data_IF_729981688492
#
_entry.id   IF_729981688492
#
_cell.length_a   1.000
_cell.length_b   1.000
_cell.length_c   1.000
_cell.angle_alpha   90.00
_cell.angle_beta   90.00
_cell.angle_gamma   90.00
#
_symmetry.space_group_name_H-M   'P 1'
#
loop_
_entity.id
_entity.type
_entity.pdbx_description
1 polymer ?
#
# COMPACT_ATOMS: atom_id res chain seq x y z
N UNK A 1 62.48 10.42 -1.28
CA UNK A 1 61.23 11.20 -1.37
C UNK A 1 61.02 10.62 -2.76
N UNK A 2 60.12 9.67 -2.79
CA UNK A 2 58.48 10.36 -2.38
C UNK A 2 57.72 8.33 -1.97
N UNK A 3 56.72 8.63 -0.99
CA UNK A 3 56.42 7.48 -0.41
C UNK A 3 54.70 7.48 -1.84
N UNK A 4 54.76 6.42 -1.45
CA UNK A 4 53.09 6.34 -2.17
C UNK A 4 51.88 6.06 -1.12
N UNK A 5 51.40 6.79 -0.95
CA UNK A 5 50.06 6.72 -0.17
C UNK A 5 49.02 5.41 -0.61
N UNK A 6 48.85 4.61 0.17
CA UNK A 6 47.86 3.56 0.01
C UNK A 6 46.63 4.47 0.90
N UNK A 7 45.30 4.95 -0.15
CA UNK A 7 44.07 5.26 0.14
C UNK A 7 43.70 4.31 0.55
N UNK A 8 43.02 3.67 1.51
CA UNK A 8 42.18 3.01 2.05
C UNK A 8 40.55 3.38 1.41
N UNK A 9 40.04 3.10 0.83
CA UNK A 9 38.89 3.27 0.64
C UNK A 9 37.78 2.81 1.97
N UNK A 10 37.16 3.69 2.99
CA UNK A 10 36.49 3.27 4.25
C UNK A 10 35.01 2.86 3.21
N UNK A 11 34.78 1.75 3.15
CA UNK A 11 33.25 1.14 2.49
C UNK A 11 32.69 1.17 3.87
N UNK A 12 31.54 2.43 3.91
CA UNK A 12 30.69 2.98 5.06
C UNK A 12 29.79 1.38 4.70
N UNK A 13 29.50 0.46 5.56
CA UNK A 13 28.36 -0.62 5.23
C UNK A 13 27.43 -0.44 5.89
N UNK A 14 26.49 0.88 5.55
CA UNK A 14 24.99 0.57 6.26
C UNK A 14 24.41 -0.20 6.04
N UNK A 15 23.74 -0.91 7.79
CA UNK A 15 23.78 -2.13 7.95
C UNK A 15 22.09 -2.33 7.17
N UNK A 16 22.00 -3.01 5.96
CA UNK A 16 20.38 -3.22 5.83
C UNK A 16 20.15 -4.05 6.57
N UNK A 17 19.08 -3.86 7.75
CA UNK A 17 18.22 -4.82 8.11
C UNK A 17 17.35 -6.12 7.47
N UNK A 18 17.71 -6.91 7.19
CA UNK A 18 16.65 -8.48 6.55
C UNK A 18 17.27 -8.80 5.05
N UNK A 19 18.20 -8.57 5.11
CA UNK A 19 18.86 -9.55 4.33
C UNK A 19 19.59 -10.64 5.06
N UNK A 20 18.55 -12.21 5.17
CA UNK A 20 19.09 -13.34 5.54
C UNK A 20 20.41 -13.75 5.21
N UNK A 21 20.96 -13.61 6.56
CA UNK A 21 22.69 -13.93 6.48
C UNK A 21 23.30 -15.40 5.65
N UNK A 22 22.20 -15.90 5.07
CA UNK A 22 22.53 -16.81 4.38
C UNK A 22 22.61 -16.28 2.80
N UNK A 23 22.72 -15.38 2.17
CA UNK A 23 22.30 -14.99 1.05
C UNK A 23 24.10 -14.44 0.42
N UNK A 24 24.63 -14.65 1.44
CA UNK A 24 26.64 -14.00 1.22
C UNK A 24 27.45 -15.61 1.27
N UNK A 25 27.12 -16.39 1.96
CA UNK A 25 27.64 -17.65 1.80
C UNK A 25 27.80 -18.73 0.95
N UNK A 26 27.00 -18.88 -0.12
CA UNK A 26 27.14 -19.75 -1.03
C UNK A 26 26.91 -18.99 -2.65
N UNK A 27 26.99 -19.44 -3.72
CA UNK A 27 26.70 -19.02 -5.23
C UNK A 27 25.33 -19.23 -5.50
N UNK A 28 24.24 -19.12 -4.41
CA UNK A 28 22.64 -19.71 -4.68
C UNK A 28 22.35 -18.25 -4.43
N UNK A 29 21.44 -17.93 -5.70
CA UNK A 29 20.68 -17.00 -5.67
C UNK A 29 19.19 -17.18 -5.13
N UNK A 30 18.64 -16.31 -4.32
CA UNK A 30 17.88 -16.28 -3.42
C UNK A 30 16.42 -16.44 -3.87
N UNK A 31 15.91 -18.15 -3.46
CA UNK A 31 14.95 -18.38 -3.78
C UNK A 31 13.61 -18.41 -2.67
N UNK A 32 12.51 -17.86 -2.48
CA UNK A 32 11.38 -18.34 -1.26
C UNK A 32 11.26 -19.62 -1.44
N UNK A 33 10.44 -19.71 -0.40
CA UNK A 33 9.76 -21.27 -0.12
C UNK A 33 8.77 -21.56 -0.92
N UNK A 34 8.72 -22.35 -2.04
CA UNK A 34 7.87 -22.52 -3.06
C UNK A 34 6.44 -22.22 -2.96
N UNK A 35 6.16 -22.20 -1.63
CA UNK A 35 4.51 -22.05 -1.51
C UNK A 35 4.14 -20.40 -1.19
N UNK A 36 5.10 -19.77 -0.70
CA UNK A 36 5.01 -18.19 -0.19
C UNK A 36 5.64 -17.54 -1.23
N UNK A 37 5.22 -15.95 -0.93
CA UNK A 37 5.24 -15.13 -1.48
C UNK A 37 6.25 -14.41 -0.16
N UNK A 38 7.76 -14.05 -0.53
CA UNK A 38 8.90 -13.02 0.31
C UNK A 38 8.71 -11.48 -0.37
N UNK A 39 8.62 -10.62 0.30
CA UNK A 39 8.47 -9.23 0.43
C UNK A 39 10.15 -8.69 1.13
N UNK A 40 10.79 -7.94 0.19
CA UNK A 40 11.93 -7.36 0.60
C UNK A 40 11.79 -5.95 1.22
N UNK A 41 12.35 -5.81 2.02
CA UNK A 41 11.74 -4.58 2.72
C UNK A 41 12.96 -3.93 3.76
N UNK A 42 13.17 -2.84 3.32
CA UNK A 42 14.68 -2.11 3.89
C UNK A 42 14.39 -0.88 5.08
N UNK A 43 14.18 -1.42 6.48
CA UNK A 43 14.11 -0.58 7.44
C UNK A 43 12.62 -0.61 8.04
N UNK A 44 12.45 -0.32 9.19
CA UNK A 44 11.47 -0.96 10.05
C UNK A 44 10.25 -0.12 10.06
N UNK A 45 10.32 0.98 9.46
CA UNK A 45 8.86 2.00 8.65
C UNK A 45 8.77 2.21 7.44
N UNK A 46 9.55 1.28 6.44
CA UNK A 46 9.46 1.28 4.94
C UNK A 46 7.27 2.09 4.42
N UNK A 47 7.65 2.68 3.60
CA UNK A 47 5.96 2.80 3.13
C UNK A 47 5.84 1.52 2.03
N UNK A 48 6.61 0.61 1.61
CA UNK A 48 6.50 -0.37 0.13
C UNK A 48 7.18 -1.19 0.59
N UNK A 49 7.37 -2.30 -0.02
CA UNK A 49 8.32 -3.32 0.21
C UNK A 49 9.57 -2.76 -1.32
N UNK A 50 10.63 -2.94 -0.94
CA UNK A 50 11.80 -3.43 -2.43
C UNK A 50 11.62 -3.88 -3.47
N UNK A 51 11.12 -5.05 -3.40
CA UNK A 51 10.46 -5.89 -4.20
C UNK A 51 9.81 -6.95 -3.63
N UNK A 52 9.44 -8.27 -4.30
CA UNK A 52 8.34 -9.34 -3.92
C UNK A 52 9.24 -10.67 -4.90
N UNK A 53 9.54 -11.52 -4.14
CA UNK A 53 9.89 -13.02 -4.23
C UNK A 53 8.49 -13.95 -4.51
N UNK A 54 7.92 -14.85 -5.66
CA UNK A 54 6.71 -15.81 -5.48
C UNK A 54 7.77 -17.08 -5.64
N UNK A 55 7.21 -17.96 -4.95
CA UNK A 55 7.46 -19.09 -5.11
C UNK A 55 6.63 -19.80 -5.73
N UNK A 56 7.49 -21.22 -6.70
CA UNK A 56 6.92 -21.55 -7.56
C UNK A 56 4.96 -22.19 -8.10
N UNK A 57 4.93 -22.70 -6.45
CA UNK A 57 3.42 -22.72 -6.12
C UNK A 57 2.54 -21.94 -5.41
N UNK A 58 2.83 -20.78 -5.49
CA UNK A 58 2.05 -19.76 -4.59
C UNK A 58 0.81 -19.72 -5.61
N UNK A 59 -0.51 -19.70 -4.94
CA UNK A 59 -1.82 -19.30 -5.81
C UNK A 59 -1.76 -17.56 -5.36
N UNK A 60 -2.63 -17.20 -6.44
CA UNK A 60 -2.27 -15.56 -5.97
C UNK A 60 -3.61 -14.75 -6.32
N UNK A 61 -4.52 -13.69 -6.45
CA UNK A 61 -5.36 -13.14 -6.66
C UNK A 61 -4.65 -11.99 -7.09
N UNK A 62 -5.55 -11.33 -8.40
CA UNK A 62 -5.26 -10.37 -9.08
C UNK A 62 -6.64 -9.41 -9.31
N UNK A 63 -6.83 -8.44 -8.66
CA UNK A 63 -7.66 -7.31 -9.07
C UNK A 63 -7.74 -6.98 -10.02
N UNK A 64 -8.84 -6.39 -10.49
CA UNK A 64 -9.14 -5.31 -11.77
C UNK A 64 -8.93 -3.97 -11.36
N UNK A 65 -8.36 -3.49 -12.02
CA UNK A 65 -8.69 -1.89 -11.36
C UNK A 65 -9.71 -1.55 -11.05
N UNK A 66 -10.07 -0.72 -9.38
CA UNK A 66 -10.88 -0.61 -9.03
C UNK A 66 -11.26 0.92 -8.00
N UNK A 67 -12.45 1.77 -8.91
CA UNK A 67 -11.97 3.09 -8.23
C UNK A 67 -12.92 2.89 -7.31
N UNK A 68 -13.36 4.01 -6.06
CA UNK A 68 -14.29 4.63 -5.43
C UNK A 68 -15.93 3.83 -5.60
N UNK A 69 -16.62 3.81 -4.55
CA UNK A 69 -17.70 3.79 -4.71
C UNK A 69 -18.40 5.03 -4.76
N UNK A 70 -19.64 5.38 -6.01
CA UNK A 70 -20.49 6.54 -5.38
C UNK A 70 -21.51 6.42 -4.11
N UNK A 71 -20.77 6.90 -3.10
CA UNK A 71 -21.73 7.64 -1.89
C UNK A 71 -22.41 8.52 -1.15
N UNK A 72 -21.79 9.85 -1.82
CA UNK A 72 -22.42 11.03 -1.67
C UNK A 72 -23.07 11.69 -2.69
N UNK A 73 -24.36 11.07 -3.13
CA UNK A 73 -25.09 11.38 -4.31
C UNK A 73 -25.80 12.51 -4.30
N UNK A 74 -26.20 13.16 -3.24
CA UNK A 74 -27.15 14.49 -3.23
C UNK A 74 -26.17 16.16 -3.42
N UNK A 75 -26.34 16.64 -4.29
CA UNK A 75 -26.08 17.68 -4.56
C UNK A 75 -24.31 17.88 -4.79
N UNK A 76 -23.89 16.57 -4.64
CA UNK A 76 -22.37 16.80 -4.92
C UNK A 76 -21.61 17.04 -6.58
N UNK A 77 -20.51 17.20 -6.49
CA UNK A 77 -20.19 17.43 -7.99
C UNK A 77 -19.64 15.91 -8.03
N UNK A 78 -18.90 15.70 -9.40
CA UNK A 78 -18.74 14.73 -10.21
C UNK A 78 -17.79 13.85 -9.22
N UNK A 79 -16.79 14.73 -8.82
CA UNK A 79 -15.76 14.19 -7.62
C UNK A 79 -15.97 13.81 -6.33
N UNK A 80 -16.84 14.72 -5.58
CA UNK A 80 -17.36 14.62 -4.53
C UNK A 80 -18.29 13.38 -4.25
N UNK A 81 -18.85 12.90 -5.09
CA UNK A 81 -19.92 11.72 -5.56
C UNK A 81 -19.15 10.50 -4.56
N UNK A 82 -17.75 10.60 -4.76
CA UNK A 82 -16.71 9.28 -4.35
C UNK A 82 -16.31 9.45 -3.41
N UNK A 83 -16.78 10.21 -2.26
CA UNK A 83 -16.60 11.01 -1.02
C UNK A 83 -17.03 9.60 0.22
N UNK A 84 -16.60 8.74 0.71
CA UNK A 84 -17.14 7.79 1.28
C UNK A 84 -18.06 8.75 2.31
N UNK A 85 -19.55 8.20 2.77
CA UNK A 85 -20.17 9.02 3.53
C UNK A 85 -20.43 8.10 4.81
N UNK A 86 -19.88 6.92 5.30
CA UNK A 86 -20.05 6.05 6.38
C UNK A 86 -18.45 6.69 7.17
N UNK A 87 -17.56 7.42 6.70
CA UNK A 87 -16.47 8.00 6.69
C UNK A 87 -16.38 9.43 7.25
N UNK A 88 -16.97 10.06 6.23
CA UNK A 88 -17.19 11.14 6.45
C UNK A 88 -18.43 11.82 6.10
N UNK A 89 -19.59 12.22 7.05
CA UNK A 89 -20.58 12.26 7.57
C UNK A 89 -21.37 13.46 6.57
N UNK A 90 -22.53 13.19 5.44
CA UNK A 90 -22.63 14.10 4.51
C UNK A 90 -21.97 14.76 3.76
N UNK A 91 -20.76 13.79 3.26
CA UNK A 91 -19.57 14.70 2.40
C UNK A 91 -18.79 15.66 2.90
N UNK A 92 -18.69 15.42 3.84
CA UNK A 92 -18.25 16.58 4.70
C UNK A 92 -17.10 16.40 5.21
N UNK A 93 -15.77 17.11 4.41
CA UNK A 93 -14.21 16.40 5.03
C UNK A 93 -14.02 17.25 6.13
N UNK A 94 -12.89 17.17 7.25
CA UNK A 94 -12.52 17.77 8.10
C UNK A 94 -11.26 18.59 7.83
N UNK A 95 -10.67 19.24 8.26
CA UNK A 95 -9.71 20.06 8.30
C UNK A 95 -8.38 19.20 7.79
N UNK A 96 -7.76 19.57 6.01
CA UNK A 96 -6.74 19.32 5.87
C UNK A 96 -7.06 17.83 5.01
N UNK A 97 -8.12 17.32 5.22
CA UNK A 97 -8.59 16.05 4.52
C UNK A 97 -9.02 16.39 2.57
N UNK A 98 -8.06 15.86 2.12
CA UNK A 98 -8.69 16.59 0.55
C UNK A 98 -9.21 15.34 -0.31
N UNK A 99 -9.64 15.83 -1.06
CA UNK A 99 -10.64 14.92 -2.42
C UNK A 99 -10.31 13.67 -2.41
N UNK A 100 -8.63 13.67 -3.09
CA UNK A 100 -7.86 12.53 -3.50
C UNK A 100 -7.73 11.40 -2.11
N UNK A 101 -7.22 12.31 -0.98
CA UNK A 101 -7.23 11.30 0.28
C UNK A 101 -8.41 10.75 0.87
N UNK A 102 -10.01 11.52 0.63
CA UNK A 102 -10.87 10.67 1.05
C UNK A 102 -12.06 9.77 -0.09
N UNK A 103 -11.12 9.71 -1.85
CA UNK A 103 -11.38 8.87 -2.31
C UNK A 103 -10.81 7.59 -2.35
N UNK A 104 -9.32 8.02 -1.97
CA UNK A 104 -7.84 7.24 -1.56
C UNK A 104 -9.09 6.23 -0.54
N UNK A 105 -9.49 6.84 0.62
CA UNK A 105 -10.07 5.43 1.87
C UNK A 105 -11.02 4.64 1.10
N UNK A 106 -12.30 5.43 -0.06
CA UNK A 106 -13.19 4.48 -0.41
C UNK A 106 -12.40 3.47 -0.68
N UNK A 107 -11.63 3.61 -2.17
CA UNK A 107 -11.02 2.84 -3.43
C UNK A 107 -10.45 1.67 -2.23
N UNK A 108 -9.75 2.15 -0.89
CA UNK A 108 -9.14 0.74 -0.26
C UNK A 108 -9.98 0.05 0.47
N UNK A 109 -11.11 0.55 0.70
CA UNK A 109 -12.31 0.02 1.65
C UNK A 109 -12.87 -1.23 0.61
N UNK A 110 -12.65 -0.70 -0.86
CA UNK A 110 -13.38 -1.56 -1.69
C UNK A 110 -12.50 -2.71 -2.11
N UNK A 111 -11.26 -2.44 -1.77
CA UNK A 111 -10.13 -3.57 -1.77
C UNK A 111 -10.28 -4.32 -1.17
N UNK A 112 -10.65 -3.89 -0.02
CA UNK A 112 -10.75 -4.71 1.61
C UNK A 112 -12.01 -5.77 1.21
N UNK A 113 -12.88 -5.12 0.94
CA UNK A 113 -14.69 -6.06 0.63
C UNK A 113 -14.05 -7.26 -0.47
N UNK A 114 -13.63 -6.38 -1.44
CA UNK A 114 -12.89 -7.65 -2.72
C UNK A 114 -12.24 -8.81 -2.28
N UNK A 115 -11.34 -8.48 -1.75
CA UNK A 115 -10.07 -9.40 -1.16
C UNK A 115 -11.21 -10.16 -0.06
N UNK A 116 -12.04 -9.94 0.54
CA UNK A 116 -13.20 -10.53 1.34
C UNK A 116 -13.75 -12.03 1.00
N UNK A 117 -14.04 -10.97 -0.14
CA UNK A 117 -14.63 -11.99 -0.99
C UNK A 117 -13.69 -13.32 -1.54
N UNK A 118 -12.80 -12.68 -2.00
CA UNK A 118 -11.59 -14.20 -1.98
C UNK A 118 -11.47 -15.03 -0.97
N UNK A 119 -11.62 -14.24 0.41
CA UNK A 119 -11.26 -14.99 1.25
C UNK A 119 -9.79 -14.71 1.74
N UNK A 120 -9.33 -13.24 1.04
CA UNK A 120 -8.02 -12.59 1.56
C UNK A 120 -8.39 -11.47 2.46
N UNK A 121 -7.04 -10.83 2.97
CA UNK A 121 -7.06 -9.86 3.85
C UNK A 121 -5.99 -8.74 3.17
N UNK A 122 -6.00 -7.78 4.09
CA UNK A 122 -5.36 -6.62 3.19
C UNK A 122 -3.37 -7.06 3.74
N UNK A 123 -3.24 -8.22 4.73
CA UNK A 123 -2.20 -8.51 5.05
C UNK A 123 -1.39 -9.60 3.60
N UNK A 124 -3.12 -9.99 2.94
CA UNK A 124 -2.11 -10.98 2.12
C UNK A 124 -1.73 -10.52 0.22
N UNK A 125 -1.84 -8.84 0.26
CA UNK A 125 -1.55 -7.84 -0.42
C UNK A 125 0.05 -7.50 -0.54
N UNK A 126 0.49 -7.88 -2.15
CA UNK A 126 2.31 -7.99 -2.03
C UNK A 126 2.24 -7.11 -2.90
N UNK A 127 1.53 -6.76 -4.17
CA UNK A 127 1.69 -5.81 -5.08
C UNK A 127 0.49 -5.02 -4.75
N UNK A 128 0.81 -3.71 -5.18
CA UNK A 128 -0.24 -2.39 -5.60
C UNK A 128 -0.04 -1.56 -6.97
N UNK A 129 -0.88 -1.64 -7.76
CA UNK A 129 -0.64 -0.19 -8.96
C UNK A 129 -1.48 0.61 -8.81
N UNK A 130 -1.40 2.46 -8.77
CA UNK A 130 -1.95 3.41 -8.74
C UNK A 130 -1.97 4.03 -9.53
N UNK A 131 -2.96 4.47 -9.71
CA UNK A 131 -3.23 5.53 -11.10
C UNK A 131 -4.25 6.42 -10.80
N UNK A 132 -3.53 7.61 -10.72
CA UNK A 132 -4.29 8.60 -10.16
C UNK A 132 -4.84 10.12 -11.13
N UNK A 133 -5.76 10.88 -10.74
CA UNK A 133 -6.07 11.76 -11.45
C UNK A 133 -5.88 13.20 -10.45
N UNK A 134 -5.68 14.51 -11.55
CA UNK A 134 -5.33 15.24 -11.18
C UNK A 134 -6.77 16.37 -10.48
N UNK A 135 -7.65 16.61 -8.90
CA UNK A 135 -8.60 17.46 -9.14
C UNK A 135 -8.73 18.27 -9.95
N UNK A 136 -9.76 18.21 -9.82
CA UNK A 136 -10.63 19.87 -11.02
C UNK A 136 -10.29 21.26 -10.71
N UNK A 137 -9.50 21.63 -11.99
CA UNK A 137 -8.85 23.12 -11.38
C UNK A 137 -7.70 23.01 -10.57
N UNK A 138 -7.17 22.16 -10.38
CA UNK A 138 -5.51 21.77 -9.90
C UNK A 138 -4.61 21.31 -11.18
N UNK A 139 -3.15 22.00 -11.52
CA UNK A 139 -2.50 21.79 -12.02
C UNK A 139 -1.74 19.92 -12.05
N UNK A 140 -1.63 19.76 -10.70
CA UNK A 140 -0.75 18.41 -10.63
C UNK A 140 -1.93 17.49 -9.33
N UNK A 141 -2.01 15.68 -9.66
CA UNK A 141 -2.46 15.32 -8.85
C UNK A 141 -1.63 15.62 -7.22
N UNK A 142 -2.95 14.77 -6.37
CA UNK A 142 -2.25 15.07 -4.94
C UNK A 142 -1.96 13.56 -4.60
N UNK A 143 -0.65 13.37 -4.27
CA UNK A 143 0.16 12.41 -3.85
C UNK A 143 0.17 12.22 -2.38
N UNK A 144 0.30 13.22 -1.49
CA UNK A 144 0.12 13.54 -0.18
C UNK A 144 -0.83 12.70 0.48
N UNK A 145 -2.31 13.60 -0.31
CA UNK A 145 -3.84 12.64 -0.08
C UNK A 145 -3.46 11.27 -0.31
N UNK A 146 -3.50 10.66 -1.43
CA UNK A 146 -3.07 9.20 -1.68
C UNK A 146 -2.13 8.52 -0.61
N UNK A 147 -0.88 8.99 -0.29
CA UNK A 147 -0.27 8.89 0.89
C UNK A 147 -1.01 8.56 2.43
N UNK A 148 -1.79 9.49 2.82
CA UNK A 148 -2.18 9.63 3.77
C UNK A 148 -3.55 8.86 3.71
N UNK A 149 -4.35 8.22 2.59
CA UNK A 149 -5.22 7.23 2.87
C UNK A 149 -4.50 6.04 2.92
N UNK A 150 -3.53 6.01 1.85
CA UNK A 150 -2.90 4.82 1.87
C UNK A 150 -2.19 4.42 2.54
N UNK A 151 -1.79 4.82 3.88
CA UNK A 151 -1.12 4.35 5.81
C UNK A 151 -2.43 4.06 6.61
N UNK A 152 -3.28 3.99 6.32
CA UNK A 152 -5.16 3.85 6.76
C UNK A 152 -5.15 2.51 6.83
N UNK A 153 -4.34 2.09 5.85
CA UNK A 153 -4.54 0.20 5.53
C UNK A 153 -3.51 -0.17 5.50
N UNK A 154 -2.32 0.09 5.25
CA UNK A 154 -0.55 -0.58 4.80
C UNK A 154 0.64 0.15 5.77
N UNK A 155 1.25 -0.17 5.63
CA UNK A 155 3.00 -0.05 6.08
C UNK A 155 2.33 0.76 7.49
N UNK A 156 1.70 0.34 8.13
CA UNK A 156 1.18 0.97 9.67
C UNK A 156 1.74 0.40 11.05
N UNK A 157 2.04 -0.60 11.01
CA UNK A 157 3.39 -1.83 11.80
C UNK A 157 4.93 -1.11 11.86
N UNK A 158 5.92 -0.88 12.80
CA UNK A 158 7.11 -1.16 12.48
C UNK A 158 7.28 -2.56 12.94
N UNK A 159 8.30 -2.79 11.91
CA UNK A 159 8.57 -3.83 11.49
C UNK A 159 9.56 -4.65 12.48
N UNK A 160 10.16 -3.80 13.56
CA UNK A 160 11.42 -4.29 14.60
C UNK A 160 10.65 -4.04 16.20
N UNK A 161 9.80 -3.23 16.23
CA UNK A 161 8.89 -3.45 17.52
C UNK A 161 7.23 -4.08 17.60
N UNK A 162 6.77 -4.48 16.69
CA UNK A 162 5.49 -4.86 16.26
C UNK A 162 4.63 -4.05 16.23
N UNK A 163 4.83 -2.44 16.79
CA UNK A 163 4.03 -1.55 17.28
C UNK A 163 3.30 -0.66 16.04
N UNK A 164 1.90 -0.72 16.81
CA UNK A 164 0.89 0.36 15.56
C UNK A 164 1.41 1.41 15.35
N UNK A 165 1.65 2.25 13.85
CA UNK A 165 1.85 3.28 13.82
C UNK A 165 0.94 4.25 14.28
N UNK A 166 1.20 5.60 14.34
CA UNK A 166 0.24 7.03 14.56
C UNK A 166 0.52 7.08 12.70
N UNK A 167 -0.92 7.34 12.21
CA UNK A 167 -0.99 7.95 10.73
C UNK A 167 -2.05 8.79 10.14
N UNK A 168 -1.46 9.96 9.91
CA UNK A 168 -2.03 11.20 9.72
C UNK A 168 -3.51 11.00 8.69
N UNK A 169 -4.67 11.87 8.88
CA UNK A 169 -5.96 11.51 8.03
C UNK A 169 -6.03 13.52 8.28
N UNK A 170 -5.97 14.03 7.08
CA UNK A 170 -5.66 15.25 6.87
C UNK A 170 -4.65 15.88 7.82
N UNK A 171 -5.37 16.99 8.94
CA UNK A 171 -4.41 17.78 9.96
C UNK A 171 -4.51 16.94 11.01
N UNK A 172 -5.11 15.88 11.52
CA UNK A 172 -5.08 15.02 12.84
C UNK A 172 -4.00 13.67 12.60
N UNK A 173 -3.13 13.14 13.68
CA UNK A 173 -2.42 12.28 13.63
C UNK A 173 -3.29 11.29 14.81
N UNK A 174 -3.92 9.96 14.38
CA UNK A 174 -4.46 8.83 15.20
C UNK A 174 -4.25 7.58 14.55
N UNK A 175 -4.57 6.79 15.56
CA UNK A 175 -4.73 5.10 15.07
C UNK A 175 -4.96 5.01 13.76
N UNK A 176 -4.24 3.62 12.66
CA UNK A 176 -4.82 3.68 11.40
C UNK A 176 -6.47 2.81 11.43
N UNK A 177 -6.87 3.17 10.42
CA UNK A 177 -8.14 2.08 10.30
C UNK A 177 -7.96 0.60 10.31
N UNK A 178 -6.96 0.36 9.42
CA UNK A 178 -6.31 -1.50 9.72
C UNK A 178 -5.31 -1.44 10.07
N UNK A 179 -4.99 -2.02 11.17
CA UNK A 179 -3.55 -2.17 11.95
C UNK A 179 -2.75 -3.26 10.87
N UNK A 180 -1.60 -3.29 10.34
CA UNK A 180 -1.30 -3.77 8.86
C UNK A 180 0.77 -3.58 8.72
N UNK A 181 1.14 -5.10 9.04
CA UNK A 181 2.51 -4.90 8.69
C UNK A 181 2.91 -4.85 7.05
N UNK A 182 1.73 -5.24 6.25
CA UNK A 182 2.23 -5.40 5.16
C UNK A 182 2.50 -4.08 4.04
N UNK A 183 3.52 -4.18 3.33
CA UNK A 183 3.62 -3.49 2.32
C UNK A 183 3.80 -4.06 0.81
N UNK A 184 3.27 -3.48 0.22
CA UNK A 184 3.08 -4.19 -1.20
C UNK A 184 4.25 -3.50 -1.95
N UNK A 185 4.96 -4.23 -2.85
CA UNK A 185 5.77 -3.36 -4.31
C UNK A 185 4.84 -2.30 -4.47
N UNK A 186 5.15 -1.22 -4.79
CA UNK A 186 4.31 -0.34 -5.41
C UNK A 186 4.53 0.81 -6.07
N UNK A 187 3.84 0.79 -7.36
CA UNK A 187 3.95 2.23 -7.96
C UNK A 187 2.52 3.21 -8.60
N UNK A 188 3.23 4.57 -7.51
CA UNK A 188 1.82 5.41 -8.26
C UNK A 188 1.95 6.56 -9.40
N UNK A 189 1.51 6.42 -9.93
CA UNK A 189 1.71 7.49 -11.39
C UNK A 189 0.05 8.54 -11.35
N UNK A 190 0.65 9.10 -11.91
CA UNK A 190 -0.62 10.63 -12.23
C UNK A 190 -0.56 9.94 -13.71
N UNK A 191 -2.16 10.34 -13.99
CA UNK A 191 -2.61 10.05 -15.50
C UNK A 191 -3.67 10.61 -15.70
N UNK A 192 -3.85 10.95 -17.41
CA UNK A 192 -4.77 12.06 -17.72
C UNK A 192 -6.20 12.07 -17.11
N UNK A 193 -6.91 10.56 -17.57
CA UNK A 193 -8.45 10.49 -16.97
C UNK A 193 -8.33 9.33 -16.91
N UNK A 194 -9.14 9.15 -15.47
CA UNK A 194 -9.79 7.78 -15.21
C UNK A 194 -11.11 7.11 -15.71
N UNK A 195 -11.36 5.89 -16.00
CA UNK A 195 -12.57 5.34 -16.49
C UNK A 195 -13.59 6.00 -15.87
N UNK A 196 -13.94 6.53 -15.24
CA UNK A 196 -15.24 6.88 -14.56
C UNK A 196 -15.22 8.52 -13.99
N UNK A 197 -16.27 9.30 -14.59
CA UNK A 197 -16.33 10.25 -14.27
C UNK A 197 -16.37 10.80 -12.53
N UNK A 198 -14.61 11.41 -12.45
CA UNK A 198 -14.67 12.30 -11.22
C UNK A 198 -14.05 10.98 -10.32
N UNK A 199 -13.65 10.00 -10.61
CA UNK A 199 -12.60 9.12 -9.86
C UNK A 199 -11.01 9.82 -10.18
N UNK A 200 -10.69 10.14 -8.87
CA UNK A 200 -9.22 10.22 -8.66
C UNK A 200 -8.34 9.77 -8.18
N UNK A 201 -8.75 7.97 -8.02
CA UNK A 201 -8.09 7.21 -8.12
C UNK A 201 -8.21 5.84 -8.64
N UNK A 202 -7.49 5.02 -9.26
CA UNK A 202 -7.80 3.98 -9.14
C UNK A 202 -6.66 2.69 -9.02
N UNK A 203 -7.15 1.55 -8.44
CA UNK A 203 -5.98 1.04 -8.12
C UNK A 203 -6.49 -0.82 -8.15
N UNK A 204 -5.41 -1.00 -8.56
CA UNK A 204 -5.02 -2.86 -8.80
C UNK A 204 -4.38 -3.22 -7.52
N UNK A 205 -4.03 -4.45 -6.95
CA UNK A 205 -3.77 -5.07 -6.10
C UNK A 205 -3.69 -6.39 -6.47
N UNK A 206 -1.93 -7.30 -6.25
CA UNK A 206 -2.38 -8.56 -6.35
C UNK A 206 -2.01 -9.37 -4.69
N UNK A 207 -2.29 -10.01 -4.48
CA UNK A 207 -2.57 -10.99 -3.21
C UNK A 207 -2.33 -12.57 -3.23
N UNK A 208 -1.98 -12.67 -2.59
CA UNK A 208 -1.48 -14.40 -2.24
C UNK A 208 -2.18 -15.00 -1.33
N UNK A 209 -2.26 -16.19 -1.46
CA UNK A 209 -3.00 -17.54 -0.34
C UNK A 209 -2.43 -17.99 0.41
N UNK A 210 -2.45 -17.95 1.99
CA UNK A 210 -1.61 -18.00 3.23
C UNK A 210 -1.82 -19.41 2.90
N UNK A 211 -0.67 -20.75 3.01
CA UNK A 211 -0.59 -21.94 3.58
C UNK A 211 -1.88 -22.54 4.38
N UNK A 212 -1.96 -21.64 6.29
CA UNK A 212 -2.70 -21.84 6.38
C UNK A 212 -4.32 -20.95 6.59
N UNK A 213 -5.01 -21.22 5.97
CA UNK A 213 -6.23 -20.28 5.85
C UNK A 213 -6.13 -19.76 7.11
N UNK A 214 -5.87 -18.56 7.67
CA UNK A 214 -6.03 -17.46 8.79
C UNK A 214 -7.88 -17.49 9.43
N UNK A 215 -8.48 -17.79 8.12
CA UNK A 215 -10.09 -17.68 8.14
C UNK A 215 -10.75 -19.10 8.19
N UNK A 216 -10.60 -19.97 9.10
CA UNK A 216 -11.91 -21.08 8.43
C UNK A 216 -13.05 -20.41 8.27
N UNK A 217 -13.49 -20.81 7.07
CA UNK A 217 -15.17 -20.41 6.72
C UNK A 217 -16.01 -20.84 7.78
N UNK A 218 -16.60 -20.11 8.21
CA UNK A 218 -17.89 -20.28 9.03
C UNK A 218 -18.57 -20.96 8.24
N UNK A 219 -19.02 -22.10 8.42
CA UNK A 219 -19.72 -23.09 7.43
C UNK A 219 -21.56 -22.08 7.77
N UNK A 220 -22.10 -21.81 6.43
CA UNK A 220 -23.67 -21.85 7.05
C UNK A 220 -24.48 -22.79 7.01
#
# INVERSE_FOLDING_TARGET
MKTASKMATAVVATVALAVPSTVWAHDRLFRPDPKEAFSFITGDTASIADGVAFGKDVAWYKSSGLGPSAMNTAGATAEQRYIPTDVFPGGVLPPGVTITEAQGINVLMRIGENLAKAGLSYDDVVSMRVFLQNPEGEEKMDFAGWNRAYRQYFANTNLKTGDTMQVPLGNVTGPPRVVNPARPSRFALEIENLPVNGWLVEVEVDAVYPEKSKHKPKKK
#
